data_IF_450061391134
#
_entry.id   IF_450061391134
#
_cell.length_a   1.000
_cell.length_b   1.000
_cell.length_c   1.000
_cell.angle_alpha   90.00
_cell.angle_beta   90.00
_cell.angle_gamma   90.00
#
_symmetry.space_group_name_H-M   'P 1'
#
loop_
_entity.id
_entity.type
_entity.pdbx_description
1 polymer ?
#
# COMPACT_ATOMS: atom_id res chain seq x y z
N UNK A 1 -0.53 12.89 -5.00
CA UNK A 1 -0.22 11.45 -5.39
C UNK A 1 1.21 11.30 -5.57
N UNK A 2 1.80 10.10 -4.69
CA UNK A 2 3.46 9.95 -4.46
C UNK A 2 3.51 8.28 -4.46
N UNK A 3 4.36 7.82 -5.24
CA UNK A 3 4.56 6.27 -5.12
C UNK A 3 6.25 6.48 -4.52
N UNK A 4 6.02 5.09 -3.51
CA UNK A 4 7.48 4.81 -2.83
C UNK A 4 7.33 3.84 -2.77
N UNK A 5 9.24 3.04 -3.25
CA UNK A 5 9.10 1.59 -3.15
C UNK A 5 10.25 1.37 -3.00
N UNK A 6 10.69 0.13 -2.14
CA UNK A 6 12.27 -0.81 -1.96
C UNK A 6 12.39 -1.60 -3.09
N UNK A 7 13.64 -1.95 -3.72
CA UNK A 7 13.70 -3.18 -3.93
C UNK A 7 14.03 -4.03 -3.44
N UNK A 8 13.60 -5.74 -4.05
CA UNK A 8 13.21 -6.70 -3.13
C UNK A 8 13.91 -7.21 -2.24
N UNK A 9 15.75 -6.86 -2.54
CA UNK A 9 17.04 -6.84 -1.63
C UNK A 9 17.18 -6.08 -0.50
N UNK A 10 16.13 -4.69 -0.71
CA UNK A 10 16.17 -3.73 0.40
C UNK A 10 15.17 -4.04 0.85
N UNK A 11 14.19 -4.92 0.98
CA UNK A 11 12.88 -5.55 1.97
C UNK A 11 13.30 -6.14 3.14
N UNK A 12 13.05 -5.50 4.37
CA UNK A 12 13.33 -5.63 5.57
C UNK A 12 14.65 -5.04 6.51
N UNK A 13 15.55 -4.52 5.51
CA UNK A 13 16.73 -3.52 5.97
C UNK A 13 16.34 -2.29 6.87
N UNK A 14 16.84 -2.95 7.92
CA UNK A 14 16.43 -1.65 9.13
C UNK A 14 17.55 -0.40 8.76
N UNK A 15 16.37 1.10 8.74
CA UNK A 15 17.16 1.96 8.38
C UNK A 15 16.83 2.24 6.87
N UNK A 16 16.48 2.00 5.85
CA UNK A 16 16.03 2.50 5.11
C UNK A 16 14.56 2.91 4.83
N UNK A 17 14.82 4.20 3.83
CA UNK A 17 13.89 4.93 3.46
C UNK A 17 13.12 4.60 2.05
N UNK A 18 12.34 4.66 1.63
CA UNK A 18 11.43 4.20 0.43
C UNK A 18 11.70 5.39 -0.40
N UNK A 19 12.57 5.18 -1.66
CA UNK A 19 12.72 5.89 -2.77
C UNK A 19 11.37 5.89 -3.77
N UNK A 20 11.55 7.25 -3.84
CA UNK A 20 10.36 8.10 -4.83
C UNK A 20 10.32 7.29 -6.11
N UNK A 21 9.14 7.14 -6.70
CA UNK A 21 9.23 6.12 -7.90
C UNK A 21 8.35 7.16 -8.99
N UNK A 22 8.81 6.82 -10.52
CA UNK A 22 8.08 7.76 -11.36
C UNK A 22 7.04 7.15 -11.36
N UNK A 23 7.07 5.52 -11.78
CA UNK A 23 5.97 4.67 -12.20
C UNK A 23 6.10 3.47 -11.73
N UNK A 24 5.28 2.52 -11.53
CA UNK A 24 4.90 1.13 -10.97
C UNK A 24 4.56 0.27 -12.26
N UNK A 25 4.52 -1.13 -12.41
CA UNK A 25 3.80 -1.73 -13.50
C UNK A 25 3.36 -2.73 -12.14
N UNK A 26 1.49 -3.04 -11.80
CA UNK A 26 1.16 -3.82 -11.24
C UNK A 26 0.77 -5.31 -12.42
N UNK A 27 1.18 -6.61 -12.09
CA UNK A 27 0.50 -7.35 -12.68
C UNK A 27 0.14 -8.31 -11.58
N UNK A 28 -1.13 -9.19 -12.24
CA UNK A 28 -2.25 -9.13 -11.38
C UNK A 28 -3.52 -9.81 -11.89
N UNK A 29 -3.87 -10.52 -11.35
CA UNK A 29 -5.12 -11.16 -12.35
C UNK A 29 -6.15 -10.85 -12.17
N UNK A 30 -7.39 -10.51 -12.90
CA UNK A 30 -8.26 -10.01 -12.76
C UNK A 30 -9.15 -10.20 -11.82
N UNK A 31 -9.12 -11.47 -10.95
CA UNK A 31 -9.49 -11.24 -9.59
C UNK A 31 -8.71 -10.33 -8.18
N UNK A 32 -7.21 -10.99 -8.41
CA UNK A 32 -7.07 -9.86 -7.78
C UNK A 32 -7.00 -8.42 -7.65
N UNK A 33 -6.88 -8.14 -8.90
CA UNK A 33 -7.70 -6.69 -9.35
C UNK A 33 -8.36 -6.38 -8.78
N UNK A 34 -9.39 -6.87 -8.79
CA UNK A 34 -10.89 -6.24 -7.98
C UNK A 34 -10.73 -6.51 -6.11
N UNK A 35 -9.81 -7.31 -6.06
CA UNK A 35 -9.43 -7.44 -4.66
C UNK A 35 -8.94 -6.05 -4.17
N UNK A 36 -7.81 -5.80 -4.65
CA UNK A 36 -6.74 -4.54 -5.08
C UNK A 36 -7.98 -3.00 -4.83
N UNK A 37 -8.84 -2.99 -5.80
CA UNK A 37 -9.84 -2.27 -5.81
C UNK A 37 -10.46 -1.72 -4.79
N UNK A 38 -10.85 -2.91 -4.02
CA UNK A 38 -12.10 -3.03 -3.01
C UNK A 38 -11.09 -2.86 -1.80
N UNK A 39 -9.69 -3.02 -1.63
CA UNK A 39 -9.01 -2.34 -0.69
C UNK A 39 -8.33 -0.89 -0.56
N UNK A 40 -8.41 -0.02 -1.91
CA UNK A 40 -8.32 0.97 -2.22
C UNK A 40 -9.87 2.17 -2.02
N UNK A 41 -10.82 0.71 -2.28
CA UNK A 41 -12.18 2.19 -1.47
C UNK A 41 -12.39 1.78 -0.18
N UNK A 42 -11.64 0.47 0.42
CA UNK A 42 -12.00 0.53 2.01
C UNK A 42 -11.11 1.79 2.91
N UNK A 43 -9.70 1.83 1.97
CA UNK A 43 -8.70 2.99 2.42
C UNK A 43 -9.44 4.42 2.00
N UNK A 44 -9.80 4.41 1.34
CA UNK A 44 -10.19 5.74 1.12
C UNK A 44 -11.42 6.26 1.78
N UNK A 45 -12.32 5.59 2.04
CA UNK A 45 -13.47 5.58 3.56
C UNK A 45 -12.34 5.27 4.70
N UNK A 46 -11.70 5.29 5.13
CA UNK A 46 -10.96 4.95 6.50
C UNK A 46 -10.18 6.63 6.18
N UNK A 47 -9.61 6.77 5.54
CA UNK A 47 -9.45 8.27 5.17
C UNK A 47 -10.62 9.58 5.70
N UNK A 48 -11.12 9.43 4.36
CA UNK A 48 -12.11 9.95 5.01
C UNK A 48 -13.27 10.19 6.00
N UNK A 49 -13.04 8.80 6.98
CA UNK A 49 -13.80 8.72 8.38
C UNK A 49 -13.14 9.36 9.13
N UNK A 50 -11.52 9.32 9.24
CA UNK A 50 -10.83 9.06 10.46
C UNK A 50 -9.63 10.00 10.27
N UNK A 51 -9.65 11.21 9.32
CA UNK A 51 -8.48 11.70 9.04
C UNK A 51 -7.39 11.58 9.84
N UNK A 52 -6.58 12.34 10.44
CA UNK A 52 -5.47 12.09 10.65
C UNK A 52 -5.17 11.26 11.91
N UNK A 53 -6.09 10.13 12.30
CA UNK A 53 -6.22 9.41 12.86
C UNK A 53 -5.71 7.67 12.22
N UNK A 54 -6.12 7.65 10.96
CA UNK A 54 -5.65 6.84 10.58
C UNK A 54 -4.43 7.09 9.56
N UNK A 55 -3.77 5.83 10.08
CA UNK A 55 -1.76 6.18 9.33
C UNK A 55 -2.23 5.66 8.10
N UNK A 56 -1.77 4.14 8.15
CA UNK A 56 -1.49 3.08 6.76
C UNK A 56 -1.95 1.75 6.57
N UNK A 57 -2.38 1.20 5.74
CA UNK A 57 -2.51 -0.34 5.96
C UNK A 57 -2.15 -0.73 4.59
N UNK A 58 -2.01 -2.48 4.99
CA UNK A 58 -1.28 -3.25 4.34
C UNK A 58 -2.16 -3.93 3.18
N UNK A 59 -2.66 -4.47 1.83
CA UNK A 59 -3.42 -5.07 0.96
C UNK A 59 -3.30 -6.55 2.14
N UNK A 60 -2.05 -7.19 2.37
CA UNK A 60 -2.39 -8.64 3.10
C UNK A 60 -2.98 -8.17 4.98
N UNK A 61 -3.33 -7.60 5.03
CA UNK A 61 -4.02 -7.28 6.39
C UNK A 61 -5.37 -7.68 6.48
N UNK A 62 -6.05 -6.87 5.33
CA UNK A 62 -7.36 -7.45 4.89
C UNK A 62 -7.79 -8.42 3.85
N UNK A 63 -6.83 -8.71 3.43
CA UNK A 63 -7.00 -10.22 2.55
C UNK A 63 -5.62 -10.94 2.70
N UNK A 64 -5.81 -12.39 3.40
CA UNK A 64 -4.59 -12.97 3.22
C UNK A 64 -4.73 -13.96 2.16
N UNK A 65 -5.24 -13.70 1.10
CA UNK A 65 -4.72 -14.30 -0.28
C UNK A 65 -3.22 -13.79 -0.57
N UNK A 66 -3.13 -12.37 -0.16
CA UNK A 66 -1.55 -11.34 -0.92
C UNK A 66 -0.46 -11.86 0.49
N UNK A 67 -0.71 -12.85 1.21
CA UNK A 67 0.48 -12.77 2.32
C UNK A 67 2.17 -12.59 1.96
N UNK A 68 1.83 -13.69 0.77
CA UNK A 68 3.40 -14.21 -0.15
C UNK A 68 3.78 -13.17 -1.15
N UNK A 69 2.62 -12.36 -1.84
CA UNK A 69 2.74 -10.85 -2.64
C UNK A 69 3.86 -10.18 -1.99
N UNK A 70 4.27 -9.26 -3.40
CA UNK A 70 4.51 -8.02 -2.90
C UNK A 70 3.64 -7.06 -1.72
N UNK A 71 4.60 -6.07 -0.53
CA UNK A 71 3.24 -5.33 0.11
C UNK A 71 2.93 -4.57 -1.32
N UNK A 72 1.63 -3.90 -0.90
CA UNK A 72 1.26 -3.17 -1.14
C UNK A 72 0.69 -2.25 -0.60
N UNK A 73 0.66 -0.96 0.11
CA UNK A 73 0.21 -0.04 1.10
C UNK A 73 -0.50 1.01 0.60
N UNK A 74 -1.64 1.38 1.35
CA UNK A 74 -2.38 2.47 1.37
C UNK A 74 -1.37 3.44 2.72
N UNK A 75 -0.89 4.78 2.29
CA UNK A 75 -0.52 5.66 3.25
C UNK A 75 -1.29 6.76 2.90
N UNK A 76 -1.80 7.57 4.20
CA UNK A 76 -2.67 8.88 4.38
C UNK A 76 -1.85 9.54 4.49
N UNK A 77 -2.39 10.69 2.94
CA UNK A 77 -1.72 11.81 3.09
C UNK A 77 -1.23 12.81 3.80
N UNK A 78 -2.52 13.20 5.03
CA UNK A 78 -2.64 13.94 5.74
C UNK A 78 -1.46 13.65 7.01
N UNK A 79 -1.31 12.32 6.98
CA UNK A 79 0.10 12.17 8.27
C UNK A 79 1.37 12.60 7.85
N UNK A 80 2.18 13.48 8.99
CA UNK A 80 3.44 13.53 9.27
C UNK A 80 3.77 12.48 9.60
N UNK A 81 5.06 12.44 8.41
CA UNK A 81 6.27 11.37 8.27
C UNK A 81 6.98 11.83 9.73
#
# INVERSE_FOLDING_TARGET
>A
MEIHGYTKEERGAEGLIPVALAEITLVASPAELRHIAQFLENCANGIEKYGKTWSHEHLSDQDKSFESSPHFIVYNPDQEL
#
